data_IF_022764349375
#
_entry.id   IF_022764349375
#
_cell.length_a   1.000
_cell.length_b   1.000
_cell.length_c   1.000
_cell.angle_alpha   90.00
_cell.angle_beta   90.00
_cell.angle_gamma   90.00
#
_symmetry.space_group_name_H-M   'P 1'
#
loop_
_entity.id
_entity.type
_entity.pdbx_description
1 polymer ?
#
# COMPACT_ATOMS: atom_id res chain seq x y z
N UNK A 1 -19.93 21.50 -14.60
CA UNK A 1 -18.73 21.20 -12.55
C UNK A 1 -18.85 21.47 -12.06
N UNK A 2 -18.94 20.40 -11.39
CA UNK A 2 -19.36 20.34 -9.93
C UNK A 2 -18.13 21.24 -9.06
N UNK A 3 -18.83 21.86 -8.07
CA UNK A 3 -16.97 23.01 -8.08
C UNK A 3 -16.68 21.96 -6.36
N UNK A 4 -15.60 21.94 -6.33
CA UNK A 4 -15.16 20.91 -5.36
C UNK A 4 -15.36 22.05 -4.03
N UNK A 5 -15.99 20.52 -3.26
CA UNK A 5 -15.95 21.39 -1.84
C UNK A 5 -14.78 22.12 -0.77
N UNK A 6 -14.80 22.60 -0.23
CA UNK A 6 -13.71 23.40 0.34
C UNK A 6 -13.12 22.48 1.61
N UNK A 7 -11.87 22.83 1.41
CA UNK A 7 -10.96 21.57 2.53
C UNK A 7 -10.61 22.87 3.47
N UNK A 8 -10.79 22.83 4.97
CA UNK A 8 -10.43 23.62 5.55
C UNK A 8 -9.88 23.24 6.75
N UNK A 9 -8.18 23.72 6.89
CA UNK A 9 -7.23 23.19 7.93
C UNK A 9 -6.69 24.55 8.89
N UNK A 10 -7.31 24.38 9.79
CA UNK A 10 -6.57 25.81 10.63
C UNK A 10 -5.95 25.46 11.57
N UNK A 11 -5.87 24.07 12.09
CA UNK A 11 -4.47 23.80 13.02
C UNK A 11 -3.48 22.46 12.59
N UNK A 12 -2.38 22.54 13.38
CA UNK A 12 -1.48 21.23 13.17
C UNK A 12 -1.98 19.92 13.59
N UNK A 13 -3.06 19.64 14.18
CA UNK A 13 -3.53 18.44 14.47
C UNK A 13 -5.02 17.83 13.15
N UNK A 14 -5.16 18.85 12.56
CA UNK A 14 -6.05 18.80 11.69
C UNK A 14 -5.04 18.30 10.50
N UNK A 15 -4.30 18.97 10.40
CA UNK A 15 -3.24 18.64 9.33
C UNK A 15 -2.64 17.71 8.88
N UNK A 16 -2.29 16.94 10.20
CA UNK A 16 -1.36 15.99 10.65
C UNK A 16 -2.98 14.90 10.54
N UNK A 17 -3.95 14.79 11.22
CA UNK A 17 -5.15 13.79 10.72
C UNK A 17 -5.07 13.75 9.20
N UNK A 18 -5.58 14.58 8.17
CA UNK A 18 -5.37 14.49 6.73
C UNK A 18 -4.86 13.72 6.30
N UNK A 19 -3.33 14.23 6.80
CA UNK A 19 -2.14 13.79 6.03
C UNK A 19 -2.13 12.04 6.93
N UNK A 20 -2.44 11.66 7.48
CA UNK A 20 -2.85 10.64 8.32
C UNK A 20 -3.88 9.35 7.30
N UNK A 21 -5.04 10.37 6.80
CA UNK A 21 -5.92 9.39 6.15
C UNK A 21 -5.18 9.31 4.55
N UNK A 22 -4.73 10.90 3.85
CA UNK A 22 -3.70 10.50 2.81
C UNK A 22 -2.92 9.34 2.52
N UNK A 23 -2.14 8.79 4.15
CA UNK A 23 -1.16 8.18 3.78
C UNK A 23 -1.73 6.87 4.09
N UNK A 24 -3.06 6.74 4.51
CA UNK A 24 -3.34 5.34 4.50
C UNK A 24 -4.50 5.13 3.11
N UNK A 25 -4.64 6.28 2.72
CA UNK A 25 -5.01 5.85 0.86
C UNK A 25 -4.11 5.44 -0.19
N UNK A 26 -3.27 6.29 -0.21
CA UNK A 26 -2.29 5.84 -0.81
C UNK A 26 -1.50 4.34 -0.57
N UNK A 27 -1.80 3.69 0.54
CA UNK A 27 -1.44 2.55 1.12
C UNK A 27 -2.17 1.35 0.44
N UNK A 28 -3.41 1.65 0.52
CA UNK A 28 -4.36 1.04 0.39
C UNK A 28 -4.71 1.09 -1.33
N UNK A 29 -4.17 2.17 -2.29
CA UNK A 29 -4.20 2.17 -3.40
C UNK A 29 -3.43 1.06 -4.23
N UNK A 30 -2.19 1.21 -3.64
CA UNK A 30 -0.74 0.60 -3.37
C UNK A 30 -1.47 -1.00 -3.55
N UNK A 31 -2.00 -1.51 -2.76
CA UNK A 31 -2.83 -3.18 -1.95
C UNK A 31 -3.40 -3.45 -2.91
N UNK A 32 -4.25 -2.42 -3.50
CA UNK A 32 -5.34 -2.73 -4.87
C UNK A 32 -4.68 -3.30 -6.20
N UNK A 33 -3.67 -2.31 -6.57
CA UNK A 33 -3.03 -2.29 -7.82
C UNK A 33 -1.59 -3.86 -7.40
N UNK A 34 -1.36 -3.80 -6.10
CA UNK A 34 -0.55 -5.24 -6.14
C UNK A 34 -1.10 -6.09 -6.76
N UNK A 35 -2.81 -6.18 -5.85
CA UNK A 35 -3.48 -7.59 -5.87
C UNK A 35 -4.04 -7.89 -7.32
N UNK A 36 -4.09 -6.99 -8.21
CA UNK A 36 -4.61 -7.00 -9.20
C UNK A 36 -3.27 -7.38 -10.13
N UNK A 37 -2.19 -6.86 -10.05
CA UNK A 37 -0.98 -7.51 -10.52
C UNK A 37 -0.54 -8.95 -10.12
N UNK A 38 -0.55 -9.44 -8.70
CA UNK A 38 -0.63 -10.40 -8.95
C UNK A 38 -1.57 -11.40 -8.59
N UNK A 39 -2.40 -11.28 -9.43
CA UNK A 39 -3.89 -12.12 -9.98
C UNK A 39 -3.70 -12.49 -11.59
N UNK A 40 -2.80 -12.04 -11.90
CA UNK A 40 -2.62 -11.76 -14.01
C UNK A 40 -1.85 -13.37 -13.87
N UNK A 41 -2.15 -14.08 -14.69
CA UNK A 41 -1.95 -15.02 -15.40
C UNK A 41 -0.44 -15.06 -16.20
N UNK A 42 0.36 -15.78 -16.13
CA UNK A 42 1.86 -16.30 -15.98
C UNK A 42 2.43 -17.15 -17.24
N UNK A 43 1.65 -18.49 -17.44
CA UNK A 43 1.49 -19.07 -18.05
C UNK A 43 0.61 -19.46 -19.53
N UNK A 44 1.04 -19.93 -20.36
CA UNK A 44 0.09 -20.42 -21.41
C UNK A 44 -0.89 -21.43 -21.27
N UNK A 45 -0.38 -22.47 -20.41
CA UNK A 45 -0.74 -23.14 -19.91
C UNK A 45 -2.62 -23.01 -19.11
N UNK A 46 -2.31 -21.50 -18.45
CA UNK A 46 -3.37 -20.65 -17.72
C UNK A 46 -4.79 -20.40 -18.92
N UNK A 47 -4.63 -20.93 -20.25
CA UNK A 47 -5.68 -21.20 -20.88
C UNK A 47 -5.85 -19.38 -22.03
N UNK A 48 -4.39 -19.00 -22.33
CA UNK A 48 -4.33 -17.88 -22.69
C UNK A 48 -3.29 -18.20 -23.85
N UNK A 49 -3.34 -17.15 -25.19
CA UNK A 49 -2.32 -17.34 -26.39
C UNK A 49 -1.08 -16.78 -25.94
N UNK A 50 -0.19 -17.24 -26.60
CA UNK A 50 1.41 -16.07 -26.16
C UNK A 50 1.75 -14.96 -26.37
N UNK A 51 0.90 -14.76 -27.70
CA UNK A 51 0.35 -13.07 -27.96
C UNK A 51 -0.30 -12.11 -26.85
N UNK A 52 -1.48 -12.82 -26.08
CA UNK A 52 -2.25 -12.55 -24.68
C UNK A 52 -0.91 -12.45 -23.98
N UNK A 53 -0.46 -13.52 -23.68
CA UNK A 53 0.84 -13.90 -22.74
C UNK A 53 1.53 -12.56 -22.50
N UNK A 54 1.90 -12.17 -23.60
CA UNK A 54 2.61 -11.21 -23.90
C UNK A 54 2.27 -9.52 -23.56
N UNK A 55 0.93 -9.64 -23.27
CA UNK A 55 0.24 -8.59 -22.79
C UNK A 55 0.50 -8.49 -21.82
N UNK A 56 -0.12 -9.31 -21.20
CA UNK A 56 -0.26 -9.60 -19.74
C UNK A 56 0.69 -9.02 -19.23
N UNK A 57 2.13 -10.05 -19.28
CA UNK A 57 2.93 -9.31 -18.62
C UNK A 57 3.58 -8.41 -19.18
N UNK A 58 3.49 -7.15 -20.16
CA UNK A 58 3.74 -5.93 -19.99
C UNK A 58 2.54 -5.23 -18.97
N UNK A 59 1.24 -5.54 -18.72
CA UNK A 59 0.58 -4.78 -18.18
C UNK A 59 1.09 -4.73 -16.58
N UNK A 60 1.43 -6.02 -16.35
CA UNK A 60 1.87 -6.55 -14.90
C UNK A 60 3.22 -5.58 -14.53
N UNK A 61 3.63 -5.68 -15.41
CA UNK A 61 4.99 -4.79 -15.35
C UNK A 61 4.72 -3.03 -15.11
N UNK A 62 3.76 -2.46 -15.91
CA UNK A 62 3.11 -1.28 -15.47
C UNK A 62 2.61 -0.79 -14.14
N UNK A 63 1.38 -2.03 -13.78
CA UNK A 63 0.87 -2.15 -12.73
C UNK A 63 1.83 -2.46 -11.46
N UNK A 64 2.79 -3.14 -11.81
CA UNK A 64 3.56 -2.87 -10.66
C UNK A 64 4.34 -1.41 -10.44
N UNK A 65 4.80 -1.00 -11.70
CA UNK A 65 5.40 -0.22 -11.13
C UNK A 65 4.64 1.01 -10.84
N UNK A 66 3.62 1.25 -11.19
CA UNK A 66 2.63 2.09 -10.69
C UNK A 66 2.59 1.98 -8.93
N UNK A 67 2.22 0.87 -8.36
CA UNK A 67 2.39 0.44 -7.53
C UNK A 67 3.58 0.54 -6.63
N UNK A 68 4.72 0.66 -7.36
CA UNK A 68 5.87 0.71 -6.79
C UNK A 68 5.91 2.71 -6.50
N UNK A 69 5.48 3.31 -7.25
CA UNK A 69 4.76 5.10 -7.28
C UNK A 69 4.51 5.18 -5.95
N UNK A 70 3.19 4.34 -5.84
CA UNK A 70 2.66 4.67 -4.44
C UNK A 70 3.21 4.52 -3.38
N UNK A 71 4.32 3.64 -2.92
CA UNK A 71 5.26 3.27 -2.27
C UNK A 71 6.24 5.01 -1.91
N UNK A 72 6.60 5.51 -3.13
CA UNK A 72 7.09 6.87 -2.75
C UNK A 72 6.07 7.65 -2.22
N UNK A 73 4.58 7.91 -2.90
CA UNK A 73 4.08 8.82 -2.50
C UNK A 73 3.87 8.37 -0.73
N UNK A 74 3.56 7.18 -0.24
CA UNK A 74 3.44 6.99 1.14
C UNK A 74 4.74 7.63 1.92
N UNK A 75 6.10 6.74 1.27
CA UNK A 75 7.23 7.97 1.95
C UNK A 75 7.06 9.10 2.06
N UNK A 76 7.20 9.49 0.90
CA UNK A 76 6.54 11.15 0.84
C UNK A 76 5.74 12.10 1.82
N UNK A 77 4.50 11.36 1.84
CA UNK A 77 3.86 11.96 3.05
C UNK A 77 3.93 11.38 4.55
N UNK A 78 5.33 10.39 5.02
CA UNK A 78 5.85 9.80 5.95
C UNK A 78 6.88 11.14 6.47
N UNK A 79 7.47 11.65 5.31
CA UNK A 79 8.55 12.74 5.04
C UNK A 79 7.35 13.95 5.93
N UNK A 80 6.14 14.49 5.39
CA UNK A 80 5.58 15.70 5.72
C UNK A 80 4.81 14.74 7.21
N UNK A 81 4.52 14.20 7.07
CA UNK A 81 3.60 13.86 9.05
C UNK A 81 5.34 14.19 9.61
N UNK A 82 6.29 13.30 9.85
CA UNK A 82 7.72 13.57 10.55
C UNK A 82 7.78 14.87 10.28
N UNK A 83 8.06 15.69 9.22
CA UNK A 83 8.24 17.54 9.42
C UNK A 83 7.66 18.27 9.77
N UNK A 84 6.19 17.81 10.07
CA UNK A 84 5.15 18.52 11.28
C UNK A 84 5.34 18.03 12.60
N UNK A 85 6.52 16.93 13.27
CA UNK A 85 6.54 16.60 14.27
C UNK A 85 5.91 15.06 14.26
N UNK A 86 4.68 14.55 13.59
CA UNK A 86 4.50 13.65 13.40
C UNK A 86 5.07 12.52 13.78
N UNK A 87 4.37 10.99 13.81
CA UNK A 87 4.87 9.75 13.72
C UNK A 87 4.23 9.32 11.56
N UNK A 88 5.13 8.76 11.28
CA UNK A 88 4.79 7.89 10.24
C UNK A 88 3.24 7.53 10.14
N UNK A 89 2.29 7.32 9.68
CA UNK A 89 1.47 6.44 9.58
C UNK A 89 0.91 4.88 8.63
N UNK A 90 2.00 4.41 8.89
CA UNK A 90 2.04 3.31 7.77
C UNK A 90 0.62 2.36 8.17
N UNK A 91 -0.30 2.32 8.93
CA UNK A 91 -1.64 1.93 8.79
C UNK A 91 -2.57 2.11 8.27
N UNK A 92 -3.78 1.13 8.10
CA UNK A 92 -4.64 1.23 7.43
C UNK A 92 -6.18 0.12 7.81
N UNK A 93 -6.65 0.76 7.08
CA UNK A 93 -8.04 -0.41 7.53
C UNK A 93 -8.20 -1.55 6.60
N UNK A 94 -8.68 -2.69 7.47
CA UNK A 94 -8.76 -3.77 6.25
C UNK A 94 -9.84 -4.49 5.30
N UNK A 95 -9.12 -4.61 4.20
CA UNK A 95 -10.44 -4.49 2.88
C UNK A 95 -11.64 -5.32 3.06
N UNK A 96 -12.66 -5.21 2.22
CA UNK A 96 -13.23 -4.01 1.79
C UNK A 96 -13.46 -2.83 2.79
N UNK A 97 -13.15 -1.26 2.30
CA UNK A 97 -13.61 -0.26 2.70
C UNK A 97 -15.02 0.41 2.21
N UNK A 98 -15.83 0.49 2.78
CA UNK A 98 -17.65 0.62 1.96
C UNK A 98 -17.95 2.08 2.42
N UNK A 99 -16.77 3.42 2.41
CA UNK A 99 -17.72 4.64 3.01
C UNK A 99 -17.68 4.68 4.56
N UNK A 100 -17.01 4.30 5.20
CA UNK A 100 -17.06 4.43 6.98
C UNK A 100 -15.55 5.44 7.37
N UNK A 101 -14.95 4.87 6.83
CA UNK A 101 -13.46 6.33 6.79
C UNK A 101 -12.66 6.84 6.12
N UNK A 102 -13.84 7.29 4.53
CA UNK A 102 -13.08 8.11 3.37
C UNK A 102 -14.36 9.07 2.58
N UNK A 103 -14.44 10.19 2.45
CA UNK A 103 -15.46 10.58 1.55
C UNK A 103 -15.99 9.61 0.82
N UNK A 104 -17.57 9.82 0.92
CA UNK A 104 -18.40 8.73 -0.06
C UNK A 104 -17.82 7.99 -1.42
N UNK A 105 -17.36 9.09 -1.74
CA UNK A 105 -16.78 8.91 -3.65
C UNK A 105 -15.44 7.97 -3.19
N UNK A 106 -14.92 7.49 -2.39
CA UNK A 106 -13.89 6.52 -2.44
C UNK A 106 -14.42 5.23 -1.74
N UNK A 107 -14.60 4.34 -2.61
CA UNK A 107 -14.63 2.81 -1.95
C UNK A 107 -13.49 2.19 -2.80
N UNK A 108 -12.71 1.17 -1.41
CA UNK A 108 -11.78 0.68 -1.39
C UNK A 108 -11.80 -1.47 -1.69
N UNK A 109 -11.32 -2.24 -2.35
CA UNK A 109 -11.82 -3.11 -2.15
C UNK A 109 -10.49 -4.09 -3.06
N UNK A 110 -10.19 -5.19 -3.02
CA UNK A 110 -9.03 -5.61 -3.60
C UNK A 110 -9.64 -6.72 -4.84
N UNK A 111 -9.86 -6.40 -5.64
CA UNK A 111 -10.39 -6.77 -6.69
C UNK A 111 -9.02 -7.61 -7.94
N UNK A 112 -9.36 -9.30 -8.31
CA UNK A 112 -8.51 -9.35 -9.38
C UNK A 112 -8.29 -8.22 -10.85
N UNK A 113 -7.21 -8.26 -11.68
CA UNK A 113 -6.86 -7.91 -12.47
C UNK A 113 -8.29 -8.18 -13.51
N UNK A 114 -8.75 -6.79 -14.01
CA UNK A 114 -9.89 -7.44 -15.45
C UNK A 114 -10.50 -5.99 -15.69
N UNK A 115 -11.41 -5.88 -16.67
CA UNK A 115 -11.81 -4.59 -16.81
C UNK A 115 -12.58 -3.76 -15.38
N UNK A 116 -13.44 -4.08 -14.74
CA UNK A 116 -13.90 -3.62 -13.36
C UNK A 116 -12.67 -2.89 -12.56
N UNK A 117 -11.44 -4.09 -12.47
CA UNK A 117 -10.22 -2.97 -11.69
C UNK A 117 -9.66 -2.30 -12.56
N UNK A 118 -9.82 -2.06 -13.74
CA UNK A 118 -8.95 -0.63 -14.49
C UNK A 118 -9.80 0.17 -14.07
N UNK A 119 -11.34 0.06 -14.51
CA UNK A 119 -11.96 1.04 -14.66
C UNK A 119 -11.81 1.93 -13.38
N UNK A 120 -11.77 1.05 -11.50
CA UNK A 120 -11.14 1.75 -10.58
C UNK A 120 -10.12 2.57 -10.67
N UNK A 121 -9.45 1.89 -11.08
CA UNK A 121 -7.61 2.66 -11.13
C UNK A 121 -7.98 3.67 -11.85
N UNK A 122 -8.71 4.03 -12.89
CA UNK A 122 -8.93 5.33 -14.02
C UNK A 122 -9.75 6.15 -13.37
N UNK A 123 -10.68 5.60 -11.99
CA UNK A 123 -11.69 6.27 -11.02
C UNK A 123 -10.51 7.26 -10.47
N UNK A 124 -9.90 6.23 -9.60
CA UNK A 124 -9.17 7.08 -8.51
C UNK A 124 -8.48 7.94 -8.86
N UNK A 125 -7.52 7.67 -9.89
CA UNK A 125 -6.22 8.28 -10.82
C UNK A 125 -7.11 9.39 -11.46
N UNK A 126 -8.04 9.66 -11.79
CA UNK A 126 -8.93 10.78 -12.62
C UNK A 126 -8.19 12.37 -12.49
N UNK A 127 -8.27 12.93 -13.53
CA UNK A 127 -7.39 14.12 -13.16
C UNK A 127 -8.55 15.15 -12.49
N UNK A 128 -8.70 16.39 -11.94
CA UNK A 128 -9.76 16.96 -11.46
C UNK A 128 -10.41 17.17 -12.48
N UNK A 129 -11.43 17.66 -11.97
CA UNK A 129 -12.67 18.07 -12.98
C UNK A 129 -13.01 16.94 -13.86
N UNK A 130 -12.60 15.86 -13.98
CA UNK A 130 -12.94 14.76 -14.57
C UNK A 130 -14.15 14.08 -14.02
N UNK A 131 -15.50 14.22 -15.20
CA UNK A 131 -15.88 13.07 -14.34
C UNK A 131 -16.01 11.83 -15.31
N UNK A 132 -16.05 10.67 -14.33
CA UNK A 132 -15.88 9.61 -14.46
C UNK A 132 -15.80 8.80 -13.54
N UNK A 133 -17.39 7.95 -13.97
CA UNK A 133 -18.09 7.10 -13.21
C UNK A 133 -17.20 5.88 -12.68
N UNK A 134 -17.15 5.36 -11.81
CA UNK A 134 -16.43 4.33 -11.01
C UNK A 134 -17.05 2.62 -11.27
N UNK A 135 -16.66 1.63 -11.06
CA UNK A 135 -17.30 0.40 -11.17
C UNK A 135 -18.17 0.03 -10.94
N UNK A 136 -19.34 -0.49 -11.07
CA UNK A 136 -20.43 -0.96 -10.08
C UNK A 136 -20.30 -1.27 -8.74
N UNK A 137 -19.51 -2.56 -8.16
CA UNK A 137 -18.88 -2.54 -7.11
C UNK A 137 -18.70 -1.90 -6.56
N UNK A 138 -18.07 -0.24 -6.96
CA UNK A 138 -17.16 0.41 -6.11
C UNK A 138 -18.53 1.68 -6.03
N UNK A 139 -20.22 1.53 -6.08
CA UNK A 139 -20.98 2.23 -6.53
C UNK A 139 -20.98 3.08 -5.12
N UNK A 140 -20.97 4.33 -4.91
CA UNK A 140 -21.38 4.88 -3.46
C UNK A 140 -22.61 4.55 -2.57
N UNK A 141 -22.22 4.06 -1.66
CA UNK A 141 -23.45 3.79 -0.94
C UNK A 141 -23.83 4.81 -0.55
N UNK A 142 -24.63 5.32 -0.20
CA UNK A 142 -25.53 6.65 0.74
C UNK A 142 -25.56 6.00 1.98
N UNK A 143 -24.40 6.70 2.72
CA UNK A 143 -24.20 6.65 4.34
C UNK A 143 -24.69 7.75 4.53
N UNK A 144 -25.84 7.76 5.14
CA UNK A 144 -25.73 9.12 5.72
C UNK A 144 -24.38 9.79 6.74
N UNK A 145 -24.11 10.52 6.97
CA UNK A 145 -23.09 11.54 7.45
C UNK A 145 -23.72 11.60 8.80
N UNK A 146 -23.59 11.34 10.14
CA UNK A 146 -24.23 11.85 11.17
C UNK A 146 -24.12 13.07 11.56
N UNK A 147 -25.18 13.76 11.39
CA UNK A 147 -25.53 15.35 11.15
C UNK A 147 -25.65 16.24 12.50
N UNK A 148 -24.23 16.19 12.93
CA UNK A 148 -23.22 16.73 14.01
C UNK A 148 -22.93 18.10 13.78
N UNK A 149 -24.33 19.04 13.47
CA UNK A 149 -23.99 20.23 13.40
C UNK A 149 -22.93 20.70 14.66
N UNK A 150 -21.50 20.43 15.10
CA UNK A 150 -21.20 20.99 16.29
C UNK A 150 -20.31 22.20 15.87
N UNK A 151 -20.48 23.35 16.34
CA UNK A 151 -20.50 24.88 16.10
C UNK A 151 -18.72 25.07 15.55
N UNK A 152 -18.00 25.54 14.72
CA UNK A 152 -17.16 26.02 14.09
C UNK A 152 -15.52 25.79 15.38
N UNK A 153 -15.81 25.78 16.34
CA UNK A 153 -14.66 25.84 17.76
C UNK A 153 -14.61 24.37 17.92
N UNK A 154 -14.40 23.39 17.21
CA UNK A 154 -14.04 21.79 17.26
C UNK A 154 -13.04 22.00 17.64
N UNK A 155 -12.10 21.11 18.69
CA UNK A 155 -11.20 20.75 18.83
C UNK A 155 -10.19 19.79 18.08
N UNK A 156 -11.30 18.46 17.94
CA UNK A 156 -11.22 17.06 17.52
C UNK A 156 -11.45 16.83 15.97
N UNK A 157 -10.38 16.73 15.11
CA UNK A 157 -10.14 16.91 13.66
C UNK A 157 -11.70 16.12 13.05
N UNK A 158 -12.27 16.75 11.72
CA UNK A 158 -13.33 15.89 11.46
C UNK A 158 -12.60 15.45 10.05
N UNK A 159 -12.98 14.42 9.35
CA UNK A 159 -13.21 14.32 8.28
C UNK A 159 -13.50 14.93 6.92
N UNK A 160 -12.41 15.11 6.04
CA UNK A 160 -13.02 16.08 4.76
C UNK A 160 -13.19 15.66 4.15
N UNK A 161 -14.50 16.51 3.07
CA UNK A 161 -14.73 15.71 1.74
C UNK A 161 -13.78 16.48 0.60
N UNK A 162 -12.94 15.51 -0.36
CA UNK A 162 -12.53 15.71 -1.66
C UNK A 162 -12.82 14.76 -2.30
N UNK A 163 -12.66 15.43 -3.94
CA UNK A 163 -13.21 14.86 -5.01
C UNK A 163 -12.26 13.63 -6.10
N UNK A 164 -11.11 14.32 -5.93
CA UNK A 164 -9.82 13.53 -6.16
C UNK A 164 -8.82 13.62 -5.54
N UNK A 165 -7.80 12.47 -5.67
CA UNK A 165 -6.45 12.57 -4.64
C UNK A 165 -5.37 13.93 -5.13
N UNK A 166 -5.43 14.69 -6.11
CA UNK A 166 -4.76 15.60 -6.76
C UNK A 166 -5.47 16.78 -5.76
N UNK A 167 -7.33 16.84 -5.32
CA UNK A 167 -7.85 17.71 -4.50
C UNK A 167 -7.40 17.70 -3.18
N UNK A 168 -7.40 16.23 -2.61
CA UNK A 168 -6.98 16.29 -1.43
C UNK A 168 -5.49 16.88 -0.97
N UNK A 169 -4.37 17.15 -2.12
CA UNK A 169 -3.02 17.11 -1.86
C UNK A 169 -3.23 18.58 -2.23
N UNK A 170 -4.16 19.35 -2.68
CA UNK A 170 -3.75 20.60 -2.94
C UNK A 170 -4.85 21.01 -1.57
N UNK A 171 -5.87 20.46 -1.30
CA UNK A 171 -6.04 21.37 0.30
C UNK A 171 -4.98 21.52 1.45
N UNK A 172 -4.03 20.03 1.44
CA UNK A 172 -3.25 19.86 2.04
C UNK A 172 -1.68 20.81 2.00
N UNK A 173 -1.52 21.54 0.65
CA UNK A 173 -1.15 22.09 0.27
C UNK A 173 -1.28 23.65 0.95
N UNK A 174 -2.39 24.36 0.70
CA UNK A 174 -3.25 25.36 1.41
C UNK A 174 -3.23 25.30 2.76
N UNK A 175 -3.45 24.38 3.53
CA UNK A 175 -3.67 24.06 5.14
C UNK A 175 -1.88 23.95 5.34
N UNK A 176 -1.02 23.77 4.77
CA UNK A 176 0.07 24.25 5.19
C UNK A 176 0.79 25.42 4.78
N UNK A 177 0.50 26.27 3.86
CA UNK A 177 1.16 27.51 3.53
C UNK A 177 0.38 28.57 4.60
N UNK A 178 -1.13 28.18 5.16
CA UNK A 178 -2.30 28.78 6.47
C UNK A 178 -1.28 29.05 7.62
N UNK A 179 -0.78 27.63 7.85
CA UNK A 179 -0.33 27.27 9.10
C UNK A 179 1.43 28.32 8.86
N UNK A 180 1.76 27.57 8.10
CA UNK A 180 3.24 28.75 7.72
C UNK A 180 3.45 30.43 7.97
N UNK A 181 1.92 30.70 7.53
CA UNK A 181 1.81 32.47 8.08
C UNK A 181 1.23 32.47 9.44
N UNK A 182 0.41 31.74 10.12
CA UNK A 182 0.20 31.49 11.12
C UNK A 182 1.28 31.09 12.67
N UNK A 183 1.99 30.37 12.13
CA UNK A 183 3.21 29.71 13.02
C UNK A 183 4.58 30.34 12.73
N UNK A 184 4.47 30.60 11.33
CA UNK A 184 6.12 31.01 10.87
C UNK A 184 6.57 29.54 10.55
N UNK A 185 7.60 29.51 9.24
CA UNK A 185 8.35 28.38 9.03
C UNK A 185 9.05 27.26 9.98
N UNK A 186 9.85 27.77 10.59
CA UNK A 186 10.30 27.02 12.00
C UNK A 186 9.07 26.74 12.94
N UNK A 187 8.22 27.05 13.15
CA UNK A 187 7.03 26.92 13.95
C UNK A 187 6.23 25.65 13.46
N UNK A 188 6.30 25.47 11.91
CA UNK A 188 5.72 24.87 11.64
C UNK A 188 6.32 23.28 11.38
N UNK A 189 7.48 23.44 10.74
CA UNK A 189 8.70 22.30 10.64
C UNK A 189 9.51 22.11 11.32
N UNK A 190 8.91 21.22 12.46
CA UNK A 190 9.76 21.04 13.71
C UNK A 190 10.36 19.49 14.02
N UNK A 191 9.83 19.02 12.74
CA UNK A 191 10.58 17.20 12.60
C UNK A 191 11.70 17.37 13.03
N UNK A 192 12.34 16.20 13.44
CA UNK A 192 14.13 15.46 13.67
C UNK A 192 14.33 15.41 11.78
N UNK A 193 15.33 16.47 10.66
CA UNK A 193 15.81 16.34 9.78
C UNK A 193 16.38 14.74 9.58
N UNK A 194 17.05 13.93 10.36
CA UNK A 194 17.24 12.68 10.53
C UNK A 194 16.01 11.64 10.15
N UNK A 195 15.23 12.07 10.52
CA UNK A 195 14.26 10.74 10.03
C UNK A 195 13.84 11.30 8.80
N UNK A 196 13.91 11.71 8.23
CA UNK A 196 13.60 12.00 6.70
C UNK A 196 14.27 11.06 5.70
N UNK A 197 13.52 10.35 5.06
CA UNK A 197 13.55 9.38 3.95
C UNK A 197 14.30 10.06 3.11
N UNK A 198 15.20 9.65 2.19
CA UNK A 198 15.63 10.56 1.06
C UNK A 198 16.27 9.05 0.34
N UNK A 199 16.68 9.38 -1.28
CA UNK A 199 16.50 8.75 -2.37
C UNK A 199 18.07 7.87 -1.98
N UNK A 200 18.38 8.12 -0.57
CA UNK A 200 20.10 7.34 -0.50
C UNK A 200 19.79 6.29 0.62
N UNK A 201 18.23 5.85 0.81
CA UNK A 201 17.91 4.16 1.48
C UNK A 201 17.19 3.79 0.42
N UNK A 202 16.55 4.61 -0.31
CA UNK A 202 15.23 3.77 -1.21
C UNK A 202 15.23 3.94 -3.07
N UNK A 203 16.48 4.78 -2.71
CA UNK A 203 16.88 5.01 -4.49
C UNK A 203 15.87 5.52 -5.36
N UNK A 204 14.92 6.30 -4.95
CA UNK A 204 13.73 7.40 -5.79
C UNK A 204 14.47 8.96 -5.71
N UNK A 205 15.38 9.33 -7.16
CA UNK A 205 15.41 10.71 -7.53
C UNK A 205 14.47 11.94 -6.63
N UNK A 206 13.35 11.23 -6.73
CA UNK A 206 11.99 12.05 -6.05
C UNK A 206 11.90 11.97 -4.89
N UNK A 207 12.42 10.94 -4.10
CA UNK A 207 12.12 10.95 -2.87
C UNK A 207 13.17 12.16 -1.91
N UNK A 208 12.73 13.27 -1.58
CA UNK A 208 13.33 14.47 -0.71
C UNK A 208 12.75 14.33 0.34
N UNK A 209 14.02 15.08 1.16
CA UNK A 209 13.56 15.40 2.39
C UNK A 209 13.03 16.62 2.70
N UNK A 210 11.22 16.43 3.54
CA UNK A 210 11.24 17.55 3.96
C UNK A 210 11.35 18.43 4.92
N UNK A 211 11.66 19.59 4.53
CA UNK A 211 12.15 20.55 5.85
C UNK A 211 11.97 21.86 6.03
N UNK A 212 10.86 22.46 5.04
CA UNK A 212 10.45 23.44 4.98
C UNK A 212 9.29 23.82 4.28
N UNK A 213 8.70 24.74 3.70
CA UNK A 213 7.58 25.12 2.92
C UNK A 213 7.91 24.34 1.50
N UNK A 214 8.83 24.98 0.82
CA UNK A 214 9.15 24.65 -0.36
C UNK A 214 9.22 23.25 -0.97
N UNK A 215 10.57 23.01 0.02
CA UNK A 215 9.90 20.91 -0.15
C UNK A 215 9.55 20.16 0.24
N UNK A 216 8.36 20.90 1.04
CA UNK A 216 6.92 20.11 1.44
C UNK A 216 6.04 20.55 -0.10
N UNK A 217 6.18 21.72 -0.42
CA UNK A 217 5.32 21.83 -1.71
C UNK A 217 5.56 20.42 -2.92
N UNK A 218 6.94 20.60 -2.76
CA UNK A 218 7.34 20.13 -4.07
C UNK A 218 7.30 18.29 -3.98
N UNK A 219 7.25 18.52 -2.40
CA UNK A 219 6.66 16.41 -2.54
C UNK A 219 5.13 16.17 -2.84
N UNK A 220 4.26 17.18 -2.19
CA UNK A 220 3.23 17.31 -2.92
C UNK A 220 2.89 17.70 -4.21
N UNK A 221 3.44 18.23 -5.02
CA UNK A 221 3.52 18.43 -6.61
C UNK A 221 4.18 17.20 -7.09
N UNK A 222 5.31 16.20 -6.96
CA UNK A 222 5.23 15.36 -6.95
C UNK A 222 4.37 13.78 -6.97
N UNK A 223 3.56 14.54 -5.85
CA UNK A 223 2.48 12.84 -5.94
C UNK A 223 1.63 13.20 -6.67
N UNK A 224 1.28 14.52 -7.19
CA UNK A 224 0.05 14.88 -8.49
C UNK A 224 0.53 14.72 -9.81
N UNK A 225 1.76 15.04 -9.71
CA UNK A 225 2.45 14.83 -11.29
C UNK A 225 2.27 13.45 -12.00
N UNK A 226 2.95 12.32 -10.83
CA UNK A 226 2.70 11.23 -10.81
C UNK A 226 1.29 10.23 -11.07
N UNK A 227 0.34 10.76 -10.44
CA UNK A 227 -1.30 10.38 -10.08
C UNK A 227 -1.83 10.51 -11.40
N UNK A 228 -2.01 12.19 -11.12
CA UNK A 228 -2.80 12.84 -11.97
C UNK A 228 -2.54 13.16 -13.45
N UNK A 229 -0.89 13.52 -13.04
CA UNK A 229 -0.24 14.02 -14.18
C UNK A 229 -0.09 15.90 -14.50
N UNK A 230 0.67 16.57 -14.64
CA UNK A 230 1.06 17.92 -15.05
C UNK A 230 -0.37 18.16 -16.11
N UNK A 231 -0.74 19.49 -15.93
CA UNK A 231 -1.70 20.06 -16.20
C UNK A 231 -1.45 19.73 -18.03
N UNK A 232 -1.47 18.57 -18.79
CA UNK A 232 -1.35 18.82 -19.84
C UNK A 232 -0.54 17.51 -20.83
N UNK A 233 -0.09 16.70 -19.41
CA UNK A 233 1.14 15.26 -19.39
C UNK A 233 0.72 14.33 -19.25
N UNK A 234 -0.72 14.00 -18.79
CA UNK A 234 -1.42 12.58 -18.53
C UNK A 234 -0.77 11.60 -19.07
N UNK A 235 -0.33 11.75 -19.95
CA UNK A 235 0.31 10.14 -20.83
C UNK A 235 1.09 9.46 -20.14
N UNK A 236 2.09 9.71 -19.45
CA UNK A 236 3.56 9.66 -18.42
C UNK A 236 2.67 9.27 -17.07
N UNK A 237 1.70 9.66 -16.73
CA UNK A 237 1.44 9.44 -15.24
C UNK A 237 0.25 8.13 -14.92
N UNK A 238 -0.06 7.85 -14.29
CA UNK A 238 -1.02 6.52 -13.59
C UNK A 238 -2.41 6.55 -14.60
N UNK A 239 -3.15 7.78 -14.68
CA UNK A 239 -4.08 7.90 -15.45
C UNK A 239 -3.70 7.05 -16.69
N UNK A 240 -3.10 8.28 -17.10
CA UNK A 240 -2.26 7.51 -18.94
C UNK A 240 -1.63 6.42 -18.89
N UNK A 241 -1.57 5.99 -18.22
CA UNK A 241 -1.00 4.50 -18.33
C UNK A 241 -1.71 3.01 -18.16
N UNK A 242 -2.53 3.50 -16.85
CA UNK A 242 -3.85 3.04 -16.82
C UNK A 242 -5.22 3.09 -18.24
N UNK A 243 -5.06 4.01 -18.77
CA UNK A 243 -5.83 4.19 -19.69
C UNK A 243 -5.19 3.66 -21.02
N UNK A 244 -3.92 3.28 -21.40
CA UNK A 244 -3.68 2.40 -22.20
C UNK A 244 -3.82 1.15 -21.92
N UNK A 245 -3.61 0.40 -21.04
CA UNK A 245 -3.91 -1.20 -20.33
C UNK A 245 -5.16 -1.05 -20.85
N UNK A 246 -6.36 -0.52 -20.72
CA UNK A 246 -7.72 -0.08 -20.45
C UNK A 246 -8.22 -0.78 -22.40
N UNK A 247 -7.52 0.52 -22.68
CA UNK A 247 -7.75 0.41 -24.26
C UNK A 247 -7.13 -1.23 -25.02
N UNK A 248 -6.24 -1.65 -24.78
CA UNK A 248 -5.89 -2.59 -25.09
C UNK A 248 -6.61 -3.91 -24.57
N UNK A 249 -6.86 -3.63 -23.16
CA UNK A 249 -7.17 -5.18 -23.44
C UNK A 249 -8.66 -4.76 -23.78
N UNK A 250 -9.15 -3.86 -23.81
CA UNK A 250 -10.86 -3.92 -24.85
C UNK A 250 -10.36 -4.24 -26.13
N UNK A 251 -8.90 -4.02 -26.74
CA UNK A 251 -8.92 -4.46 -28.18
C UNK A 251 -9.20 -6.21 -28.29
N UNK A 252 -8.27 -6.52 -27.00
CA UNK A 252 -8.10 -8.21 -26.96
C UNK A 252 -8.96 -8.67 -26.97
N UNK A 253 -9.74 -7.99 -25.59
CA UNK A 253 -11.50 -8.94 -25.80
C UNK A 253 -12.38 -8.86 -27.13
N UNK A 254 -12.08 -7.94 -28.09
CA UNK A 254 -13.48 -7.96 -28.97
C UNK A 254 -12.90 -8.72 -29.95
N UNK A 255 -11.12 -8.97 -29.88
CA UNK A 255 -10.34 -10.07 -31.21
C UNK A 255 -10.86 -11.47 -30.02
N UNK A 256 -11.19 -11.59 -29.17
CA UNK A 256 -11.53 -13.43 -28.47
C UNK A 256 -12.16 -12.85 -26.79
N UNK A 257 -14.22 -12.91 -27.40
CA UNK A 257 -14.85 -12.44 -26.21
C UNK A 257 -14.44 -13.26 -24.74
N UNK A 258 -13.59 -14.65 -24.48
CA UNK A 258 -13.98 -15.74 -24.31
C UNK A 258 -12.13 -15.11 -23.19
N UNK A 259 -11.38 -13.79 -23.30
CA UNK A 259 -10.15 -13.79 -22.84
C UNK A 259 -10.11 -13.36 -21.50
N UNK A 260 -10.03 -14.13 -20.43
CA UNK A 260 -9.40 -13.70 -19.08
C UNK A 260 -8.18 -13.65 -18.46
N UNK A 261 -7.82 -12.44 -18.41
CA UNK A 261 -6.33 -12.08 -18.20
C UNK A 261 -5.76 -12.74 -16.96
N UNK A 262 -6.37 -12.71 -15.84
CA UNK A 262 -6.45 -12.97 -14.36
C UNK A 262 -6.56 -14.56 -14.07
N UNK A 263 -6.38 -14.71 -13.05
CA UNK A 263 -6.80 -15.81 -12.00
C UNK A 263 -8.34 -15.48 -11.47
N UNK A 264 -8.92 -16.33 -11.19
CA UNK A 264 -10.27 -15.66 -10.38
C UNK A 264 -10.10 -15.86 -8.97
N UNK A 265 -8.66 -14.94 -8.44
CA UNK A 265 -8.87 -14.57 -7.33
C UNK A 265 -9.95 -13.96 -6.48
N UNK A 266 -9.95 -14.02 -5.46
CA UNK A 266 -10.99 -13.24 -4.40
C UNK A 266 -9.87 -12.86 -2.83
N UNK A 267 -9.81 -11.64 -2.65
CA UNK A 267 -9.92 -11.62 -1.40
C UNK A 267 -10.72 -11.98 -0.19
N UNK A 268 -10.04 -13.45 0.58
CA UNK A 268 -10.97 -14.35 0.73
C UNK A 268 -10.12 -14.36 2.60
N UNK A 269 -10.15 -13.94 3.51
CA UNK A 269 -9.60 -14.06 4.87
C UNK A 269 -9.64 -15.45 5.60
N UNK A 270 -8.68 -15.50 6.79
CA UNK A 270 -9.02 -16.84 7.58
C UNK A 270 -9.71 -16.81 8.50
N UNK A 271 -10.06 -15.40 9.16
CA UNK A 271 -11.04 -14.96 9.74
C UNK A 271 -11.85 -13.45 9.49
N UNK A 272 -12.63 -13.32 9.93
CA UNK A 272 -13.72 -11.76 10.05
C UNK A 272 -13.17 -11.23 10.45
N UNK A 273 -12.39 -10.12 9.90
CA UNK A 273 -11.48 -8.60 10.36
C UNK A 273 -13.02 -8.14 11.47
N UNK A 274 -12.25 -7.19 12.30
CA UNK A 274 -13.16 -6.72 13.86
C UNK A 274 -13.72 -5.02 12.62
N UNK A 275 -12.92 -4.87 11.62
CA UNK A 275 -13.42 -3.27 10.84
C UNK A 275 -13.82 -3.03 9.49
N UNK A 276 -14.03 -4.51 9.35
CA UNK A 276 -15.02 -4.46 7.69
C UNK A 276 -16.50 -5.60 8.05
N UNK A 277 -16.81 -5.19 6.66
CA UNK A 277 -18.53 -6.06 6.56
C UNK A 277 -18.41 -7.15 6.57
N UNK A 278 -19.03 -8.55 6.42
CA UNK A 278 -19.05 -9.91 6.08
C UNK A 278 -18.09 -9.82 4.65
N UNK A 279 -16.97 -11.15 4.75
CA UNK A 279 -15.89 -11.16 3.88
C UNK A 279 -15.94 -12.87 3.45
N UNK A 280 -15.41 -13.23 2.45
CA UNK A 280 -15.40 -14.40 2.18
C UNK A 280 -14.24 -14.78 3.41
N UNK A 281 -14.53 -16.41 3.79
CA UNK A 281 -13.78 -16.95 4.39
C UNK A 281 -12.76 -18.23 3.76
N UNK A 282 -11.59 -18.59 3.80
CA UNK A 282 -10.62 -19.51 3.25
C UNK A 282 -11.09 -20.40 4.07
N UNK A 283 -11.04 -22.08 3.43
CA UNK A 283 -11.90 -23.09 4.70
C UNK A 283 -10.44 -24.29 3.71
N UNK A 284 -9.59 -23.92 3.03
CA UNK A 284 -8.50 -24.71 2.61
C UNK A 284 -7.72 -24.88 3.58
N UNK A 285 -7.23 -25.55 4.24
CA UNK A 285 -5.98 -25.80 5.32
C UNK A 285 -4.44 -25.02 5.16
N UNK A 286 -4.21 -25.68 3.79
CA UNK A 286 -2.71 -25.17 3.18
C UNK A 286 -2.98 -23.67 2.71
N UNK A 287 -3.79 -23.44 2.15
CA UNK A 287 -4.42 -21.74 1.78
C UNK A 287 -4.53 -21.05 2.47
N UNK A 288 -5.08 -21.27 3.78
CA UNK A 288 -5.11 -20.55 4.84
C UNK A 288 -4.18 -20.33 5.47
N UNK A 289 -3.10 -21.09 5.65
CA UNK A 289 -1.13 -20.96 6.20
C UNK A 289 -0.76 -19.92 5.24
N UNK A 290 -0.98 -20.59 3.85
CA UNK A 290 -0.09 -19.54 3.00
C UNK A 290 -0.47 -18.13 3.15
N UNK A 291 -1.82 -17.86 3.61
CA UNK A 291 -2.31 -16.48 3.62
C UNK A 291 -1.98 -15.95 5.02
N UNK A 292 -2.05 -16.96 5.74
CA UNK A 292 -1.34 -16.33 7.27
C UNK A 292 0.12 -15.88 7.33
N UNK A 293 0.60 -17.16 6.25
CA UNK A 293 2.09 -16.57 6.09
C UNK A 293 2.88 -14.96 5.20
N UNK A 294 1.66 -14.59 4.31
CA UNK A 294 1.60 -13.68 3.35
C UNK A 294 1.40 -12.59 4.97
N UNK A 295 0.61 -12.37 5.37
CA UNK A 295 -0.39 -11.42 6.17
C UNK A 295 1.18 -10.72 7.29
N UNK A 296 1.16 -12.44 7.72
CA UNK A 296 2.44 -12.09 8.80
C UNK A 296 4.02 -11.33 8.52
N UNK A 297 4.07 -11.59 6.99
CA UNK A 297 5.46 -11.32 6.27
C UNK A 297 5.28 -9.86 6.11
N UNK A 298 4.18 -9.30 5.64
CA UNK A 298 3.47 -8.22 5.53
C UNK A 298 3.69 -7.39 6.61
N UNK A 299 3.17 -7.53 7.37
CA UNK A 299 3.85 -7.05 9.40
C UNK A 299 4.96 -6.52 9.55
N UNK A 300 5.41 -7.76 9.15
CA UNK A 300 7.68 -7.93 9.47
C UNK A 300 8.35 -6.68 8.43
N UNK A 301 7.57 -6.32 7.23
CA UNK A 301 7.91 -5.51 6.09
C UNK A 301 7.60 -4.19 7.03
N UNK A 302 6.39 -3.80 7.32
CA UNK A 302 5.71 -2.69 8.05
C UNK A 302 6.13 -2.52 9.17
N UNK A 303 7.11 -3.46 10.24
CA UNK A 303 7.69 -3.15 11.20
C UNK A 303 9.44 -2.75 10.92
N UNK A 304 9.85 -2.97 9.95
CA UNK A 304 10.87 -2.99 9.14
C UNK A 304 11.04 -1.43 8.96
N UNK A 305 9.76 -0.80 7.93
CA UNK A 305 9.62 0.41 7.52
C UNK A 305 9.31 1.13 9.22
N UNK A 306 8.61 0.85 9.96
CA UNK A 306 7.97 1.77 10.85
C UNK A 306 9.46 1.98 11.68
N UNK A 307 10.07 1.19 11.82
CA UNK A 307 11.58 0.90 12.89
C UNK A 307 12.61 2.37 12.27
N UNK A 308 12.40 1.88 10.77
CA UNK A 308 13.36 2.58 9.75
C UNK A 308 12.97 4.35 10.10
N UNK A 309 11.73 4.68 9.64
CA UNK A 309 11.50 5.70 10.08
C UNK A 309 11.32 6.54 11.85
N UNK A 310 10.67 5.53 12.61
CA UNK A 310 11.16 5.82 14.22
C UNK A 310 11.96 5.50 14.42
N UNK A 311 13.41 5.93 14.67
CA UNK A 311 14.15 5.48 15.28
C UNK A 311 15.16 6.50 16.10
N UNK A 312 16.29 6.07 16.89
CA UNK A 312 16.46 7.38 17.83
C UNK A 312 18.28 7.18 17.33
N UNK A 313 18.77 5.83 18.19
CA UNK A 313 20.46 6.25 17.95
C UNK A 313 20.80 5.26 16.68
N UNK A 314 20.20 4.60 15.81
CA UNK A 314 20.49 4.29 14.99
C UNK A 314 21.91 4.50 14.21
N UNK A 315 22.57 3.81 13.69
CA UNK A 315 23.87 4.14 13.31
C UNK A 315 23.31 4.18 11.33
N UNK A 316 24.02 5.09 10.89
CA UNK A 316 23.70 5.06 9.01
C UNK A 316 23.60 3.91 8.30
N UNK A 317 24.62 2.96 8.72
CA UNK A 317 24.94 1.26 8.41
C UNK A 317 23.23 0.47 9.05
N UNK A 318 22.64 0.90 10.03
CA UNK A 318 21.72 0.34 10.62
C UNK A 318 20.11 0.55 9.64
N UNK A 319 20.05 1.84 9.44
CA UNK A 319 19.19 2.23 8.84
C UNK A 319 19.07 2.12 7.12
N UNK A 320 20.20 1.99 6.67
CA UNK A 320 20.52 1.53 5.34
C UNK A 320 20.19 -0.30 5.04
N UNK A 321 20.70 -0.85 6.05
CA UNK A 321 20.14 -2.54 7.00
C UNK A 321 18.38 -2.71 6.93
N UNK A 322 17.92 -1.53 7.58
CA UNK A 322 16.45 -1.35 7.59
C UNK A 322 15.84 -1.16 6.42
N UNK A 323 16.00 -0.11 5.81
CA UNK A 323 15.98 0.05 4.19
C UNK A 323 15.96 -1.05 3.18
N UNK A 324 17.07 -1.61 2.69
CA UNK A 324 17.35 -2.43 2.12
C UNK A 324 16.84 -3.63 2.12
N UNK A 325 16.81 -4.38 2.98
CA UNK A 325 15.57 -5.45 3.76
C UNK A 325 14.13 -5.43 4.07
N UNK A 326 13.80 -4.20 3.96
CA UNK A 326 12.56 -3.70 3.57
C UNK A 326 12.41 -3.76 2.15
N UNK A 327 12.27 -3.22 1.52
CA UNK A 327 12.88 -3.38 -0.14
C UNK A 327 12.97 -4.75 -0.62
N UNK A 328 14.05 -5.10 -0.25
CA UNK A 328 14.11 -7.09 -0.61
C UNK A 328 12.78 -7.52 0.30
N UNK A 329 12.50 -7.27 1.02
CA UNK A 329 10.90 -8.24 1.23
C UNK A 329 10.17 -8.34 0.60
N UNK A 330 10.08 -6.97 -0.27
CA UNK A 330 9.09 -6.95 -1.34
C UNK A 330 8.74 -8.20 -2.26
N UNK A 331 10.62 -8.34 -2.90
CA UNK A 331 10.28 -9.07 -3.85
C UNK A 331 10.62 -10.02 -3.67
N UNK A 332 11.30 -10.87 -2.23
CA UNK A 332 11.64 -11.86 -1.54
C UNK A 332 10.54 -12.85 -0.92
N UNK A 333 9.57 -12.33 -0.28
CA UNK A 333 8.44 -12.33 0.30
C UNK A 333 7.42 -12.39 -0.14
N UNK A 334 6.91 -10.73 -0.29
CA UNK A 334 5.66 -10.46 -0.49
C UNK A 334 5.38 -10.74 -1.88
N UNK A 335 5.84 -10.31 -3.15
CA UNK A 335 5.64 -10.57 -3.86
C UNK A 335 5.36 -12.02 -4.71
N UNK A 336 6.09 -12.88 -3.76
CA UNK A 336 6.17 -14.89 -4.27
C UNK A 336 5.32 -15.42 -3.52
N UNK A 337 4.74 -14.54 -2.48
CA UNK A 337 3.83 -15.55 -1.71
C UNK A 337 2.62 -15.04 -2.02
N UNK A 338 2.46 -13.20 -2.84
CA UNK A 338 1.17 -13.06 -3.14
C UNK A 338 0.88 -13.45 -4.54
N UNK A 339 2.03 -14.48 -5.29
CA UNK A 339 1.11 -14.51 -6.75
C UNK A 339 1.17 -16.22 -6.12
N UNK A 340 1.67 -16.80 -5.43
CA UNK A 340 1.39 -18.11 -5.41
C UNK A 340 -0.12 -18.27 -4.40
N UNK A 341 -0.38 -17.30 -3.60
CA UNK A 341 -2.13 -17.51 -3.01
C UNK A 341 -3.00 -17.54 -4.51
N UNK A 342 -2.87 -16.83 -5.37
CA UNK A 342 -3.62 -16.59 -6.62
C UNK A 342 -3.88 -17.83 -7.08
N UNK A 343 -3.16 -18.95 -6.86
CA UNK A 343 -3.24 -20.26 -7.51
C UNK A 343 -3.94 -21.39 -6.44
N UNK A 344 -3.70 -20.97 -5.87
CA UNK A 344 -3.96 -21.78 -4.57
C UNK A 344 -5.95 -21.43 -3.95
N UNK A 345 -7.16 -22.95 -4.14
CA UNK A 345 -8.66 -22.94 -4.21
C UNK A 345 -8.93 -22.38 -2.83
N UNK A 346 -9.40 -21.25 -2.86
CA UNK A 346 -9.76 -21.02 -1.26
C UNK A 346 -10.98 -21.72 -0.60
N UNK A 347 -11.10 -22.77 -0.95
CA UNK A 347 -12.00 -24.19 -0.16
C UNK A 347 -13.50 -24.99 -1.06
N UNK A 348 -13.38 -25.84 -1.06
CA UNK A 348 -15.11 -26.73 -1.06
C UNK A 348 -15.99 -25.97 -1.49
N UNK A 349 -15.98 -25.31 -0.51
CA UNK A 349 -17.34 -24.13 -0.82
C UNK A 349 -17.32 -23.19 -1.28
N UNK A 350 -16.71 -22.73 -2.29
CA UNK A 350 -15.98 -21.55 -3.60
C UNK A 350 -15.61 -22.20 -4.99
N UNK A 351 -15.72 -23.41 -5.03
CA UNK A 351 -15.39 -24.38 -6.83
C UNK A 351 -14.86 -23.13 -7.39
N UNK A 352 -13.66 -23.60 -7.99
CA UNK A 352 -12.88 -22.57 -9.24
C UNK A 352 -12.84 -21.01 -8.58
N UNK A 353 -12.57 -20.44 -7.10
CA UNK A 353 -12.32 -19.85 -7.14
C UNK A 353 -11.06 -19.78 -6.37
N UNK A 354 -9.77 -18.90 -6.46
CA UNK A 354 -8.76 -19.14 -5.90
C UNK A 354 -8.48 -17.82 -4.59
N UNK A 355 -7.93 -17.94 -3.60
CA UNK A 355 -6.97 -16.93 -2.56
C UNK A 355 -6.67 -15.82 -3.23
N UNK A 356 -6.92 -14.38 -2.88
CA UNK A 356 -6.04 -13.76 -3.29
C UNK A 356 -5.11 -12.62 -1.74
N UNK A 357 -4.21 -11.89 -1.29
CA UNK A 357 -3.35 -11.64 -0.65
C UNK A 357 -4.27 -10.82 -0.07
N UNK A 358 -4.92 -11.00 1.22
CA UNK A 358 -5.30 -9.45 1.91
C UNK A 358 -4.97 -8.46 2.32
N UNK A 359 -3.84 -8.68 2.42
CA UNK A 359 -3.23 -7.73 3.15
C UNK A 359 -3.86 -7.39 4.91
N UNK A 360 -4.03 -8.15 5.49
CA UNK A 360 -5.04 -8.02 6.18
C UNK A 360 -3.69 -7.64 7.55
N UNK A 361 -4.34 -6.12 8.55
CA UNK A 361 -3.34 -5.50 9.35
C UNK A 361 -4.08 -6.59 10.73
N UNK A 362 -3.88 -7.05 11.76
CA UNK A 362 -4.05 -7.83 12.50
C UNK A 362 -3.20 -7.35 13.77
N UNK A 363 -2.60 -6.66 13.85
CA UNK A 363 -2.33 -6.06 14.84
C UNK A 363 -2.49 -4.32 14.87
N UNK A 364 -2.73 -3.33 15.72
CA UNK A 364 -2.20 -2.22 15.54
C UNK A 364 -0.95 -1.64 16.53
N UNK A 365 0.08 -0.68 15.84
CA UNK A 365 1.17 -0.42 16.06
C UNK A 365 2.35 -1.28 15.64
N UNK A 366 3.34 -0.84 14.69
CA UNK A 366 4.19 -1.72 14.15
C UNK A 366 5.50 -1.31 15.04
N UNK A 367 5.35 -0.13 16.19
CA UNK A 367 6.48 0.02 16.50
C UNK A 367 7.12 -0.92 17.52
N UNK A 368 8.65 -0.77 16.97
CA UNK A 368 9.61 -1.87 17.67
C UNK A 368 10.48 -0.53 18.67
N UNK A 369 9.99 -0.15 19.68
CA UNK A 369 10.55 1.17 20.33
C UNK A 369 12.31 1.19 20.81
N UNK A 370 12.19 0.00 21.10
CA UNK A 370 13.50 -0.05 22.17
C UNK A 370 14.82 -0.72 20.96
N UNK A 371 15.69 -0.32 20.19
CA UNK A 371 16.61 -0.07 19.54
C UNK A 371 16.94 -1.97 19.41
N UNK A 372 17.59 -2.55 20.82
CA UNK A 372 18.20 -3.60 20.61
C UNK A 372 17.10 -4.90 20.82
N UNK A 373 16.64 -4.59 21.27
CA UNK A 373 15.50 -5.64 20.90
C UNK A 373 14.98 -5.64 19.35
N UNK A 374 14.65 -4.72 18.65
CA UNK A 374 14.10 -4.56 17.67
C UNK A 374 14.62 -5.37 16.78
N UNK A 375 15.82 -5.25 16.44
CA UNK A 375 16.96 -6.61 16.19
C UNK A 375 16.90 -8.14 16.46
N UNK A 376 16.53 -8.06 17.75
CA UNK A 376 16.19 -9.54 17.88
C UNK A 376 14.90 -9.88 17.52
N UNK A 377 13.71 -9.34 17.73
CA UNK A 377 12.42 -9.60 17.36
C UNK A 377 11.84 -9.62 15.50
N UNK A 378 12.88 -8.65 15.06
CA UNK A 378 12.73 -9.01 13.59
C UNK A 378 13.33 -10.08 13.10
N UNK A 379 14.54 -10.72 13.40
CA UNK A 379 15.63 -11.78 13.18
C UNK A 379 14.50 -12.92 13.60
N UNK A 380 14.08 -12.63 14.77
CA UNK A 380 13.41 -14.17 15.11
C UNK A 380 12.08 -14.24 14.33
N UNK A 381 10.88 -13.06 13.74
CA UNK A 381 10.11 -13.18 12.90
C UNK A 381 10.81 -14.03 11.55
N UNK A 382 11.67 -13.56 11.19
CA UNK A 382 12.18 -13.95 9.84
C UNK A 382 12.22 -15.04 9.42
N UNK A 383 12.79 -15.76 10.65
CA UNK A 383 13.07 -16.95 11.04
C UNK A 383 12.14 -18.35 11.55
N UNK A 384 11.16 -17.77 12.53
CA UNK A 384 9.86 -18.42 12.61
C UNK A 384 8.83 -18.65 10.89
N UNK A 385 9.22 -17.28 10.33
CA UNK A 385 8.55 -17.43 8.83
C UNK A 385 8.81 -18.35 8.37
N UNK A 386 10.11 -18.66 8.10
CA UNK A 386 11.29 -19.70 7.34
C UNK A 386 11.04 -20.85 7.76
N UNK A 387 10.68 -21.51 9.41
CA UNK A 387 10.30 -22.62 9.77
C UNK A 387 8.80 -22.92 9.88
N UNK A 388 8.27 -21.65 9.36
CA UNK A 388 6.51 -22.41 8.78
C UNK A 388 6.44 -22.61 7.39
N UNK A 389 7.06 -21.94 6.86
CA UNK A 389 7.61 -22.26 5.31
C UNK A 389 7.84 -23.65 4.87
N UNK A 390 8.39 -24.29 5.94
CA UNK A 390 8.99 -25.69 5.90
C UNK A 390 8.22 -26.29 6.63
N UNK A 391 7.11 -26.10 7.14
CA UNK A 391 5.63 -27.14 7.65
C UNK A 391 4.90 -26.92 7.11
N UNK A 392 4.47 -25.83 6.12
CA UNK A 392 3.45 -25.94 4.98
C UNK A 392 4.48 -26.96 3.71
N UNK A 393 5.65 -26.56 3.73
CA UNK A 393 6.12 -27.31 2.26
C UNK A 393 5.99 -28.83 2.47
N UNK A 394 6.02 -29.36 3.68
CA UNK A 394 5.80 -30.64 3.81
C UNK A 394 4.49 -31.49 3.93
N UNK A 395 3.46 -30.73 4.28
CA UNK A 395 2.08 -30.89 4.09
C UNK A 395 1.54 -30.99 2.70
N UNK A 396 2.09 -30.60 1.75
CA UNK A 396 1.41 -30.18 -0.26
C UNK A 396 2.89 -30.47 -1.00
N UNK A 397 2.77 -31.64 -1.53
CA UNK A 397 4.30 -31.61 -2.38
C UNK A 397 4.28 -31.09 -3.78
N UNK A 398 3.23 -30.52 -3.78
CA UNK A 398 2.71 -29.60 -5.10
C UNK A 398 3.42 -27.80 -5.30
N UNK A 399 3.52 -27.90 -3.75
CA UNK A 399 3.91 -26.28 -2.99
C UNK A 399 5.50 -26.64 -3.24
N UNK A 400 5.91 -27.59 -2.69
CA UNK A 400 7.27 -27.88 -1.59
C UNK A 400 8.11 -27.18 -2.33
N UNK A 401 8.33 -27.09 -3.63
CA UNK A 401 9.41 -26.40 -4.15
C UNK A 401 9.38 -24.40 -4.13
N UNK A 402 7.57 -24.23 -3.95
CA UNK A 402 7.89 -22.36 -4.01
C UNK A 402 7.97 -22.71 -2.18
N UNK A 403 7.48 -23.22 -1.44
CA UNK A 403 7.71 -22.39 -0.16
C UNK A 403 8.93 -23.20 0.23
N UNK A 404 9.68 -23.99 -0.12
CA UNK A 404 10.93 -23.95 0.37
C UNK A 404 11.82 -22.72 -0.26
N UNK A 405 11.91 -22.23 -1.43
CA UNK A 405 12.44 -21.45 -1.89
C UNK A 405 12.45 -20.22 -1.48
N UNK A 406 11.16 -19.58 -0.41
CA UNK A 406 10.59 -18.48 -0.07
C UNK A 406 10.79 -18.60 1.51
N UNK A 407 11.38 -19.92 2.27
CA UNK A 407 11.76 -20.02 3.55
C UNK A 407 13.21 -19.73 3.08
N UNK A 408 13.79 -20.18 2.20
CA UNK A 408 15.25 -19.10 2.08
C UNK A 408 15.36 -18.12 2.04
N UNK A 409 14.46 -17.46 1.07
CA UNK A 409 14.76 -16.20 1.06
C UNK A 409 14.39 -15.19 2.56
N UNK A 410 13.59 -15.73 3.70
CA UNK A 410 13.35 -15.48 4.92
C UNK A 410 14.64 -15.37 5.45
N UNK A 411 15.29 -16.60 5.56
CA UNK A 411 16.74 -16.86 5.88
C UNK A 411 17.86 -16.11 5.61
N UNK A 412 17.88 -15.71 4.32
CA UNK A 412 18.51 -14.70 3.84
C UNK A 412 18.50 -13.26 4.51
N UNK A 413 17.04 -12.92 4.38
CA UNK A 413 16.89 -11.56 4.93
C UNK A 413 17.09 -11.99 6.63
N UNK A 414 16.60 -12.88 7.17
CA UNK A 414 17.23 -12.53 8.85
C UNK A 414 18.96 -13.08 9.05
N UNK A 415 19.18 -13.38 7.98
CA UNK A 415 21.34 -13.12 7.91
C UNK A 415 21.79 -11.84 7.70
N UNK A 416 21.02 -10.91 6.86
CA UNK A 416 21.84 -9.90 6.72
C UNK A 416 21.13 -9.10 8.29
N UNK A 417 20.48 -9.55 9.64
CA UNK A 417 20.14 -8.65 10.63
C UNK A 417 20.96 -9.39 11.61
N UNK A 418 21.50 -10.61 11.07
CA UNK A 418 22.35 -11.48 12.50
C UNK A 418 23.38 -10.74 12.99
N UNK A 419 24.43 -9.50 12.42
CA UNK A 419 25.35 -8.88 13.09
C UNK A 419 24.88 -8.28 14.16
N UNK A 420 23.45 -7.34 13.87
CA UNK A 420 23.26 -6.43 15.41
C UNK A 420 22.23 -7.10 16.23
N UNK A 421 21.99 -8.51 16.40
CA UNK A 421 21.39 -9.59 17.46
C UNK A 421 23.01 -9.54 17.86
N UNK A 422 24.11 -10.23 17.56
CA UNK A 422 25.20 -10.45 18.15
C UNK A 422 25.86 -9.97 18.97
N UNK A 423 25.68 -8.02 18.36
CA UNK A 423 26.85 -6.71 18.90
C UNK A 423 26.01 -6.87 20.06
N UNK A 424 24.25 -7.08 20.25
CA UNK A 424 23.86 -6.55 21.73
C UNK A 424 24.11 -7.57 22.48
N UNK A 425 24.51 -9.23 22.12
CA UNK A 425 24.54 -10.31 22.99
C UNK A 425 25.45 -10.14 23.80
N UNK A 426 27.04 -9.83 22.93
CA UNK A 426 28.09 -9.43 22.96
C UNK A 426 28.42 -8.40 23.98
N UNK A 427 27.34 -6.98 24.34
CA UNK A 427 28.02 -6.34 25.21
C UNK A 427 26.80 -6.67 26.23
N UNK A 428 26.22 -7.43 26.75
CA UNK A 428 25.39 -7.99 27.89
C UNK A 428 26.59 -8.99 28.74
N UNK A 429 27.20 -9.82 27.76
CA UNK A 429 27.98 -10.96 28.38
C UNK A 429 29.31 -10.17 28.89
#
# INVERSE_FOLDING_TARGET
MTTEPPMVIEDREELIFILSEAAALEHMIMCEYLFAAFSLKRDVSEGVTAAQLGAITRWERIVSFVATQEMLHLALVSNLLTALGSHPYLSHPNFPQRSKYYPPGVQLALLPFGEHALQHFLYLERPEGMDLEDAPEFAVLAIPKPSLTLDDDQIVPQTQDFATIGHLYRGIEQGLRHLVEKYGERGVFIGPPRAQATQEYFGWPELIAVTDLASACQAIETIIEEGEGARGDWRAAHFGRFLQIMQEYRDLQQQDPGFEPARPSVAAYVRQPGDTSEVPLISDPVTAGVSELFNASYEVLLQLLMRYFIHGKETEDELQTLSSTAVSAMFMAIKPLGQLLTTLPIGPDRLGKMAGPTFEIYRTGYVLPHHDAAWIVLHERLLELAAYCGKLSDQQAALQVALQAIGENFRRLAAVLEPYVKTHQAREA
#
